data_IF_032258345932
#
_entry.id   IF_032258345932
#
_cell.length_a   1.000
_cell.length_b   1.000
_cell.length_c   1.000
_cell.angle_alpha   90.00
_cell.angle_beta   90.00
_cell.angle_gamma   90.00
#
_symmetry.space_group_name_H-M   'P 1'
#
loop_
_entity.id
_entity.type
_entity.pdbx_description
1 polymer ?
#
# COMPACT_ATOMS: atom_id res chain seq x y z
N UNK A 1 25.98 69.10 -1.15
CA UNK A 1 24.42 69.18 -1.86
C UNK A 1 24.57 67.62 -2.75
N UNK A 2 23.68 66.89 -2.33
CA UNK A 2 23.51 65.31 -3.68
C UNK A 2 23.00 66.16 -4.97
N UNK A 3 23.43 65.98 -5.64
CA UNK A 3 22.56 66.39 -7.14
C UNK A 3 21.43 65.50 -7.36
N UNK A 4 20.26 65.71 -7.42
CA UNK A 4 19.41 65.59 -7.73
C UNK A 4 19.45 64.81 -9.23
N UNK A 5 18.59 63.51 -9.52
CA UNK A 5 18.89 62.60 -10.66
C UNK A 5 17.84 63.41 -11.20
N UNK A 6 18.14 64.30 -12.77
CA UNK A 6 17.11 64.85 -13.68
C UNK A 6 16.13 63.99 -14.15
N UNK A 7 15.35 63.51 -14.20
CA UNK A 7 14.35 62.39 -14.65
C UNK A 7 14.29 62.41 -16.01
N UNK A 8 14.98 61.62 -16.75
CA UNK A 8 15.08 61.45 -18.43
C UNK A 8 13.74 61.02 -19.02
N UNK A 9 13.03 61.76 -20.53
CA UNK A 9 11.96 60.94 -20.85
C UNK A 9 12.51 59.29 -21.53
N UNK A 10 11.55 58.35 -20.98
CA UNK A 10 11.26 57.19 -21.59
C UNK A 10 11.88 57.14 -22.70
N UNK A 11 12.94 56.40 -23.42
CA UNK A 11 12.87 56.25 -24.92
C UNK A 11 11.82 55.27 -25.05
N UNK A 12 11.82 55.23 -26.59
CA UNK A 12 11.08 54.13 -27.17
C UNK A 12 11.79 52.62 -27.21
N UNK A 13 13.08 52.64 -27.10
CA UNK A 13 14.28 51.67 -26.97
C UNK A 13 14.14 51.37 -25.81
N UNK A 14 13.77 51.89 -24.72
CA UNK A 14 13.79 51.40 -23.33
C UNK A 14 12.83 51.15 -22.86
N UNK A 15 11.57 51.53 -23.59
CA UNK A 15 9.81 51.49 -22.96
C UNK A 15 10.49 49.61 -24.03
N UNK A 16 10.51 49.92 -25.06
CA UNK A 16 10.42 48.40 -25.95
C UNK A 16 11.04 47.00 -25.43
N UNK A 17 12.13 47.42 -25.11
CA UNK A 17 13.11 46.74 -23.84
C UNK A 17 12.24 46.10 -22.80
N UNK A 18 11.59 46.94 -21.97
CA UNK A 18 11.09 46.74 -20.80
C UNK A 18 9.84 46.10 -20.89
N UNK A 19 8.81 46.35 -21.91
CA UNK A 19 7.72 45.62 -22.32
C UNK A 19 7.84 44.14 -22.98
N UNK A 20 8.99 44.23 -23.57
CA UNK A 20 9.23 42.53 -23.90
C UNK A 20 9.82 41.81 -22.24
N UNK A 21 10.35 42.37 -21.71
CA UNK A 21 10.96 41.45 -20.48
C UNK A 21 9.41 41.57 -19.58
N UNK A 22 8.38 42.59 -19.36
CA UNK A 22 7.51 42.55 -18.55
C UNK A 22 6.32 41.09 -19.11
N UNK A 23 6.09 41.26 -20.46
CA UNK A 23 5.47 40.27 -21.05
C UNK A 23 6.27 38.61 -21.30
N UNK A 24 7.52 38.71 -21.31
CA UNK A 24 8.10 37.25 -20.80
C UNK A 24 7.98 36.79 -19.01
N UNK A 25 7.85 37.71 -18.12
CA UNK A 25 7.29 37.79 -16.70
C UNK A 25 5.86 37.17 -16.63
N UNK A 26 5.16 37.77 -17.19
CA UNK A 26 3.88 37.54 -17.37
C UNK A 26 3.46 36.30 -17.94
N UNK A 27 3.93 36.00 -18.97
CA UNK A 27 3.78 34.50 -19.59
C UNK A 27 4.52 33.64 -18.90
N UNK A 28 5.86 33.67 -17.63
CA UNK A 28 6.40 32.48 -16.85
C UNK A 28 5.78 32.57 -15.34
N UNK A 29 4.79 33.79 -15.18
CA UNK A 29 3.65 33.42 -14.05
C UNK A 29 2.58 33.07 -14.29
N UNK A 30 2.45 33.16 -15.84
CA UNK A 30 0.73 32.37 -16.28
C UNK A 30 0.96 31.14 -16.50
N UNK A 31 1.92 30.44 -16.70
CA UNK A 31 2.41 28.82 -16.52
C UNK A 31 2.48 28.44 -15.43
N UNK A 32 3.09 29.12 -14.72
CA UNK A 32 3.57 28.90 -12.92
C UNK A 32 1.76 28.23 -12.40
N UNK A 33 0.91 29.96 -12.34
CA UNK A 33 -0.17 29.26 -11.84
C UNK A 33 -0.86 28.66 -12.52
N UNK A 34 -0.95 28.42 -13.69
CA UNK A 34 -1.73 27.28 -14.41
C UNK A 34 -1.33 26.10 -13.86
N UNK A 35 0.27 25.36 -13.48
CA UNK A 35 0.64 24.54 -12.81
C UNK A 35 -0.05 24.26 -11.74
N UNK A 36 0.08 25.58 -10.53
CA UNK A 36 -0.51 25.10 -9.61
C UNK A 36 -1.69 25.19 -9.07
N UNK A 37 -2.58 25.20 -10.22
CA UNK A 37 -3.83 25.38 -10.14
C UNK A 37 -4.22 23.88 -10.90
N UNK A 38 -3.92 23.57 -11.73
CA UNK A 38 -3.84 22.21 -12.01
C UNK A 38 -3.07 20.83 -11.17
N UNK A 39 -2.37 21.22 -10.62
CA UNK A 39 -1.84 20.68 -9.02
C UNK A 39 -3.12 20.09 -8.18
N UNK A 40 -3.30 21.84 -7.60
CA UNK A 40 -4.50 21.67 -6.57
C UNK A 40 -5.64 20.67 -6.74
N UNK A 41 -6.05 20.91 -8.57
CA UNK A 41 -7.14 20.27 -9.17
C UNK A 41 -6.94 18.50 -8.73
N UNK A 42 -5.32 18.59 -9.17
CA UNK A 42 -5.26 16.98 -9.20
C UNK A 42 -5.59 16.03 -7.63
N UNK A 43 -4.96 17.43 -6.69
CA UNK A 43 -5.05 16.78 -5.30
C UNK A 43 -6.62 16.99 -4.83
N UNK A 44 -7.26 17.68 -5.04
CA UNK A 44 -8.52 17.36 -4.69
C UNK A 44 -9.17 16.22 -5.20
N UNK A 45 -8.99 15.98 -6.40
CA UNK A 45 -9.92 14.81 -6.73
C UNK A 45 -9.20 13.42 -6.17
N UNK A 46 -7.84 13.77 -5.99
CA UNK A 46 -7.41 12.42 -5.38
C UNK A 46 -7.92 12.44 -4.01
N UNK A 47 -8.19 13.42 -3.27
CA UNK A 47 -9.10 13.09 -1.70
C UNK A 47 -10.11 13.23 -1.97
N UNK A 48 -11.39 13.32 -2.96
CA UNK A 48 -12.68 13.05 -3.24
C UNK A 48 -12.21 11.76 -4.07
N UNK A 49 -11.90 11.11 -4.63
CA UNK A 49 -11.78 9.42 -4.77
C UNK A 49 -11.56 8.83 -3.73
N UNK A 50 -10.61 9.02 -2.96
CA UNK A 50 -9.90 8.48 -1.84
C UNK A 50 -11.28 8.38 -0.67
N UNK A 51 -12.04 9.49 -0.40
CA UNK A 51 -13.34 9.80 0.26
C UNK A 51 -14.37 8.67 -0.38
N UNK A 52 -14.56 8.96 -1.39
CA UNK A 52 -15.28 7.97 -1.79
C UNK A 52 -15.20 6.54 -2.05
N UNK A 53 -14.40 6.00 -2.20
CA UNK A 53 -13.36 4.05 -2.27
C UNK A 53 -13.61 4.24 -0.39
N UNK A 54 -13.11 4.64 0.25
CA UNK A 54 -13.33 4.32 1.78
C UNK A 54 -15.05 4.35 2.42
N UNK A 55 -15.62 5.21 2.01
CA UNK A 55 -16.99 5.62 2.49
C UNK A 55 -17.90 4.75 1.56
N UNK A 56 -18.01 4.07 0.62
CA UNK A 56 -18.75 3.10 -0.19
C UNK A 56 -18.38 2.41 -0.86
N UNK A 57 -17.14 2.12 -1.35
CA UNK A 57 -16.48 0.82 -1.85
C UNK A 57 -15.74 0.19 -0.77
N UNK A 58 -15.44 0.27 0.33
CA UNK A 58 -14.51 -0.62 1.34
C UNK A 58 -16.22 -1.22 2.29
N UNK A 59 -17.15 -0.60 2.43
CA UNK A 59 -18.26 -1.13 3.38
C UNK A 59 -18.94 -2.02 2.54
N UNK A 60 -19.09 -1.96 1.38
CA UNK A 60 -19.74 -2.57 0.49
C UNK A 60 -19.23 -4.32 0.03
N UNK A 61 -18.34 -4.91 0.79
CA UNK A 61 -17.54 -5.74 0.57
C UNK A 61 -17.12 -6.63 2.19
N UNK A 62 -17.09 -7.64 2.57
CA UNK A 62 -16.00 -8.17 3.64
C UNK A 62 -14.79 -7.77 2.99
N UNK A 63 -14.33 -6.56 2.86
CA UNK A 63 -13.05 -6.15 2.25
C UNK A 63 -12.32 -5.99 2.97
N UNK A 64 -11.39 -7.32 2.52
CA UNK A 64 -9.83 -7.82 3.48
C UNK A 64 -9.13 -6.47 4.25
N UNK A 65 -7.96 -6.66 4.78
CA UNK A 65 -7.08 -5.52 5.22
C UNK A 65 -6.61 -4.54 4.26
N UNK A 66 -6.47 -4.42 3.41
CA UNK A 66 -5.37 -4.76 1.91
C UNK A 66 -5.97 -3.46 1.48
N UNK A 67 -5.66 -2.20 1.23
CA UNK A 67 -6.90 -1.41 0.17
C UNK A 67 -6.06 -0.73 -0.44
N UNK A 68 -5.88 -0.31 -1.45
CA UNK A 68 -4.98 0.35 -2.59
C UNK A 68 -5.12 2.05 -2.47
N UNK A 69 -3.95 2.34 -2.46
CA UNK A 69 -3.50 3.59 -2.31
C UNK A 69 -3.74 4.54 -3.40
N UNK A 70 -4.01 5.77 -2.86
CA UNK A 70 -4.08 6.85 -4.31
C UNK A 70 -3.07 6.56 -5.46
N UNK A 71 -1.38 6.16 -5.16
CA UNK A 71 -0.57 5.68 -6.03
C UNK A 71 -0.96 4.59 -6.81
N UNK A 72 -1.89 3.77 -6.15
CA UNK A 72 -1.94 2.01 -7.03
C UNK A 72 -3.39 2.87 -8.13
N UNK A 73 -4.02 3.68 -7.97
CA UNK A 73 -5.18 3.99 -8.56
C UNK A 73 -5.10 3.85 -10.14
N UNK A 74 -3.51 3.74 -10.74
CA UNK A 74 -3.17 3.53 -11.97
C UNK A 74 -3.46 2.10 -12.21
N UNK A 75 -3.83 1.38 -11.55
CA UNK A 75 -3.82 0.15 -11.79
C UNK A 75 -4.99 -0.17 -12.03
N UNK A 76 -6.37 0.55 -11.51
CA UNK A 76 -7.83 0.63 -11.64
C UNK A 76 -8.17 1.31 -12.53
N UNK A 77 -8.77 1.33 -13.80
CA UNK A 77 -8.89 1.95 -14.84
C UNK A 77 -10.02 3.14 -14.72
N UNK A 78 -11.30 2.94 -13.83
CA UNK A 78 -12.15 3.57 -13.23
C UNK A 78 -11.57 5.10 -12.46
N UNK A 79 -10.86 4.27 -11.48
CA UNK A 79 -10.12 4.96 -10.14
C UNK A 79 -9.01 6.50 -11.26
N UNK A 80 -8.49 5.75 -11.87
CA UNK A 80 -7.59 6.86 -12.94
C UNK A 80 -8.65 8.00 -13.76
N UNK A 81 -9.72 7.63 -14.15
CA UNK A 81 -10.66 8.54 -15.10
C UNK A 81 -11.52 9.48 -13.78
N UNK A 82 -11.50 8.57 -12.72
CA UNK A 82 -12.14 9.54 -11.12
C UNK A 82 -11.16 10.56 -11.22
N UNK A 83 -9.60 10.62 -11.44
CA UNK A 83 -8.78 11.63 -11.08
C UNK A 83 -8.55 12.68 -12.17
N UNK A 84 -9.62 12.78 -13.22
CA UNK A 84 -9.51 14.08 -14.31
C UNK A 84 -10.26 15.18 -13.90
N UNK A 85 -9.34 16.60 -13.78
CA UNK A 85 -9.76 17.09 -13.09
C UNK A 85 -10.86 18.31 -14.57
N UNK A 86 -11.19 17.25 -15.17
CA UNK A 86 -12.49 17.70 -16.01
C UNK A 86 -13.48 17.45 -15.38
N UNK A 87 -13.66 16.43 -14.64
CA UNK A 87 -14.75 16.00 -13.52
C UNK A 87 -15.40 17.12 -12.93
N UNK A 88 -14.53 17.83 -12.54
CA UNK A 88 -14.92 18.69 -11.63
C UNK A 88 -16.00 19.80 -12.30
N UNK A 89 -16.31 19.56 -14.16
CA UNK A 89 -17.19 20.70 -14.20
C UNK A 89 -18.71 19.38 -15.12
N UNK A 90 -18.42 18.42 -15.10
CA UNK A 90 -19.20 17.34 -15.09
C UNK A 90 -19.37 16.43 -14.43
N UNK A 91 -20.59 16.36 -13.39
CA UNK A 91 -21.04 16.32 -12.57
C UNK A 91 -21.88 15.01 -12.96
N UNK A 92 -22.05 14.60 -13.92
CA UNK A 92 -22.73 13.75 -14.48
C UNK A 92 -22.17 12.17 -14.61
N UNK A 93 -20.98 12.74 -15.73
CA UNK A 93 -19.81 11.89 -15.97
C UNK A 93 -19.30 11.46 -14.45
N UNK A 94 -19.07 12.61 -13.78
CA UNK A 94 -18.42 11.65 -12.26
C UNK A 94 -19.61 10.73 -11.71
N UNK A 95 -20.47 10.85 -11.52
CA UNK A 95 -21.69 9.88 -11.29
C UNK A 95 -21.62 8.35 -11.98
N UNK A 96 -21.56 8.39 -13.30
CA UNK A 96 -21.61 7.12 -13.83
C UNK A 96 -20.16 6.48 -13.61
N UNK A 97 -19.21 6.85 -13.30
CA UNK A 97 -17.85 6.75 -13.47
C UNK A 97 -18.08 5.79 -12.24
N UNK A 98 -18.83 6.89 -10.78
CA UNK A 98 -18.86 6.13 -8.98
C UNK A 98 -19.57 5.05 -9.22
N UNK A 99 -20.66 4.64 -10.18
CA UNK A 99 -21.56 4.00 -10.21
C UNK A 99 -20.68 2.94 -11.04
N UNK A 100 -19.96 2.81 -11.88
CA UNK A 100 -19.53 1.86 -12.81
C UNK A 100 -18.10 1.41 -11.36
N UNK A 101 -17.51 1.73 -10.73
CA UNK A 101 -16.60 1.73 -9.64
C UNK A 101 -17.03 1.03 -8.73
N UNK A 102 -18.54 1.69 -7.95
CA UNK A 102 -19.29 0.41 -6.92
C UNK A 102 -18.90 -1.05 -7.73
N UNK A 103 -19.87 -0.67 -8.55
CA UNK A 103 -20.34 -2.51 -9.54
C UNK A 103 -19.11 -3.05 -9.96
N UNK A 104 -17.96 -2.80 -10.27
CA UNK A 104 -16.55 -3.06 -10.76
C UNK A 104 -15.58 -3.74 -9.48
N UNK A 105 -15.79 -2.77 -8.21
CA UNK A 105 -14.46 -2.70 -7.33
C UNK A 105 -14.24 -4.04 -6.74
N UNK A 106 -15.11 -4.42 -6.34
CA UNK A 106 -14.67 -5.80 -5.69
C UNK A 106 -13.70 -6.54 -6.34
N UNK A 107 -14.06 -7.03 -7.55
CA UNK A 107 -13.73 -7.72 -8.94
C UNK A 107 -12.29 -7.43 -8.76
N UNK A 108 -11.90 -5.67 -9.54
CA UNK A 108 -10.80 -5.12 -9.71
C UNK A 108 -9.32 -5.35 -8.15
N UNK A 109 -10.46 -4.86 -6.84
CA UNK A 109 -9.98 -5.62 -5.94
C UNK A 109 -8.82 -6.49 -5.70
N UNK A 110 -9.75 -7.98 -6.19
CA UNK A 110 -9.37 -9.43 -6.04
C UNK A 110 -8.22 -9.34 -6.82
N UNK A 111 -8.46 -9.02 -8.24
CA UNK A 111 -7.21 -9.23 -9.40
C UNK A 111 -5.91 -8.27 -8.90
N UNK A 112 -6.47 -7.36 -8.51
CA UNK A 112 -4.90 -6.62 -7.78
C UNK A 112 -4.30 -7.12 -6.63
N UNK A 113 -5.32 -7.90 -5.94
CA UNK A 113 -4.78 -8.37 -4.89
C UNK A 113 -3.81 -9.82 -5.30
N UNK A 114 -4.42 -10.39 -5.99
CA UNK A 114 -3.42 -11.51 -6.51
C UNK A 114 -2.23 -11.16 -7.29
N UNK A 115 -2.33 -9.89 -8.05
CA UNK A 115 -1.31 -9.48 -8.61
C UNK A 115 0.09 -9.30 -7.84
N UNK A 116 -0.39 -8.24 -6.83
CA UNK A 116 0.18 -8.43 -5.55
C UNK A 116 0.98 -9.62 -4.84
N UNK A 117 -0.16 -10.40 -5.01
CA UNK A 117 0.43 -12.09 -3.90
C UNK A 117 1.71 -12.51 -4.94
N UNK A 118 1.45 -12.69 -6.24
CA UNK A 118 2.42 -13.16 -7.55
C UNK A 118 3.55 -11.92 -7.16
N UNK A 119 3.65 -11.01 -6.62
CA UNK A 119 5.11 -9.99 -7.13
C UNK A 119 5.65 -10.68 -5.52
N UNK A 120 4.63 -10.57 -4.49
CA UNK A 120 5.73 -11.03 -3.59
C UNK A 120 6.25 -12.37 -3.41
N UNK A 121 5.10 -13.59 -4.23
CA UNK A 121 5.83 -15.29 -4.28
C UNK A 121 6.91 -15.09 -5.27
N UNK A 122 7.16 -14.27 -6.41
CA UNK A 122 8.09 -14.21 -7.45
C UNK A 122 9.72 -13.81 -6.59
N UNK A 123 9.40 -12.55 -5.82
CA UNK A 123 10.28 -11.78 -5.03
C UNK A 123 11.00 -12.75 -4.23
N UNK A 124 10.05 -14.11 -3.12
CA UNK A 124 10.81 -14.72 -1.88
C UNK A 124 10.91 -16.12 -2.20
N UNK A 125 10.39 -16.63 -3.55
CA UNK A 125 10.63 -17.47 -4.00
C UNK A 125 10.78 -17.85 -5.90
N UNK A 126 12.44 -16.92 -6.03
CA UNK A 126 12.87 -17.03 -7.12
C UNK A 126 13.28 -18.18 -7.73
N UNK A 127 12.86 -19.20 -7.77
CA UNK A 127 13.51 -20.50 -7.87
C UNK A 127 12.13 -21.19 -8.65
N UNK A 128 11.10 -20.33 -8.42
CA UNK A 128 9.83 -21.25 -8.43
C UNK A 128 8.68 -20.57 -9.39
N UNK A 129 8.71 -19.57 -9.84
CA UNK A 129 8.78 -18.44 -10.26
C UNK A 129 7.36 -19.45 -11.56
N UNK A 130 7.75 -20.25 -12.45
CA UNK A 130 6.92 -20.71 -13.21
C UNK A 130 5.38 -21.85 -12.58
N UNK A 131 5.71 -21.93 -11.47
CA UNK A 131 4.38 -22.21 -10.57
C UNK A 131 2.66 -21.37 -11.46
N UNK A 132 1.54 -22.59 -10.93
CA UNK A 132 0.50 -21.76 -11.34
C UNK A 132 0.32 -21.29 -10.18
N UNK A 133 -0.70 -20.20 -10.51
CA UNK A 133 -1.40 -19.21 -9.67
C UNK A 133 -1.56 -20.24 -8.47
N UNK A 134 -2.47 -20.63 -8.42
CA UNK A 134 -3.49 -22.00 -7.12
C UNK A 134 -2.28 -22.45 -6.52
N UNK A 135 -0.82 -22.55 -7.02
CA UNK A 135 -0.03 -23.27 -6.38
C UNK A 135 0.82 -22.41 -5.48
N UNK A 136 0.76 -21.08 -5.89
CA UNK A 136 1.40 -20.08 -5.32
C UNK A 136 0.81 -19.65 -4.11
N UNK A 137 -0.93 -19.66 -4.66
CA UNK A 137 -1.56 -19.08 -3.34
C UNK A 137 -1.34 -20.39 -2.04
N UNK A 138 -1.76 -21.01 -2.48
CA UNK A 138 -1.79 -22.06 -1.70
C UNK A 138 -0.43 -22.34 -0.66
N UNK A 139 0.58 -22.03 -0.95
CA UNK A 139 2.25 -22.09 -0.75
C UNK A 139 2.30 -20.70 0.24
N UNK A 140 1.74 -19.78 -0.20
CA UNK A 140 1.51 -18.16 0.47
C UNK A 140 0.42 -18.65 1.71
N UNK A 141 -0.36 -19.25 1.55
CA UNK A 141 -1.35 -18.89 2.90
C UNK A 141 -0.76 -20.66 4.37
N UNK A 142 0.29 -21.31 3.72
CA UNK A 142 0.82 -21.91 4.62
C UNK A 142 0.92 -21.48 5.97
N UNK A 143 0.67 -22.33 6.79
CA UNK A 143 0.86 -21.51 8.40
C UNK A 143 2.24 -21.46 8.53
N UNK A 144 3.33 -22.27 7.65
CA UNK A 144 4.88 -21.96 8.12
C UNK A 144 5.17 -20.59 7.25
N UNK A 145 4.56 -20.25 6.43
CA UNK A 145 5.24 -19.28 5.52
C UNK A 145 4.77 -17.99 6.34
N UNK A 146 6.08 -17.15 6.79
CA UNK A 146 6.32 -15.88 7.70
C UNK A 146 6.90 -14.68 6.68
N UNK A 147 6.50 -13.61 6.84
CA UNK A 147 7.09 -12.49 6.43
C UNK A 147 8.16 -11.56 7.44
N UNK A 148 9.09 -11.21 6.73
CA UNK A 148 9.74 -10.35 8.11
C UNK A 148 9.67 -8.40 6.74
N UNK A 149 9.65 -7.81 7.56
CA UNK A 149 10.10 -6.13 7.00
C UNK A 149 11.72 -5.67 7.42
N UNK A 150 12.54 -6.00 5.94
CA UNK A 150 13.93 -5.33 6.08
C UNK A 150 14.06 -4.24 6.49
N UNK A 151 13.09 -3.13 6.75
CA UNK A 151 13.29 -2.26 7.57
C UNK A 151 13.38 -1.71 8.75
N UNK A 152 14.48 -1.04 9.29
CA UNK A 152 14.95 -1.01 10.55
C UNK A 152 13.80 -0.46 11.65
N UNK A 153 12.58 0.75 11.11
CA UNK A 153 11.52 0.37 11.68
C UNK A 153 10.55 -0.40 11.92
N UNK A 154 10.69 -1.10 11.35
CA UNK A 154 9.57 -2.15 11.39
C UNK A 154 9.36 -3.61 12.37
N UNK A 155 11.22 -3.52 12.66
CA UNK A 155 11.59 -4.34 13.92
C UNK A 155 11.13 -3.89 15.09
N UNK A 156 10.25 -5.13 16.12
CA UNK A 156 10.13 -5.75 16.98
C UNK A 156 8.52 -5.17 17.16
N UNK A 157 7.73 -4.78 15.95
CA UNK A 157 6.21 -4.91 15.96
C UNK A 157 5.99 -6.01 15.90
N UNK A 158 5.24 -7.01 16.68
CA UNK A 158 4.23 -8.04 16.63
C UNK A 158 3.25 -8.12 15.75
N UNK A 159 3.36 -7.65 14.54
CA UNK A 159 2.13 -7.43 13.82
C UNK A 159 2.08 -8.91 12.85
N UNK A 160 0.74 -9.43 12.86
CA UNK A 160 1.10 -10.33 11.81
C UNK A 160 1.58 -10.48 10.25
N UNK A 161 2.71 -10.64 10.32
CA UNK A 161 2.90 -11.00 8.97
C UNK A 161 2.44 -12.08 7.77
N UNK A 162 1.77 -12.60 8.38
CA UNK A 162 1.41 -13.78 6.93
C UNK A 162 0.49 -13.00 6.07
N UNK A 163 0.64 -13.95 4.98
CA UNK A 163 -0.70 -13.39 3.94
C UNK A 163 -1.82 -14.17 4.83
N UNK A 164 -2.89 -12.62 4.23
CA UNK A 164 -2.84 -12.04 3.04
C UNK A 164 -2.36 -10.71 4.25
N UNK A 165 -2.57 -10.67 5.39
CA UNK A 165 -2.36 -9.39 6.53
C UNK A 165 -0.95 -8.50 5.51
N UNK A 166 0.34 -8.89 5.19
CA UNK A 166 1.23 -8.94 4.89
C UNK A 166 1.48 -8.02 3.95
N UNK A 167 0.54 -7.95 2.92
CA UNK A 167 0.21 -7.31 2.04
C UNK A 167 -0.26 -5.67 2.47
N UNK A 168 -1.25 -5.25 3.39
CA UNK A 168 -1.26 -3.53 4.32
C UNK A 168 -0.05 -3.56 5.00
N UNK A 169 0.90 -3.96 5.05
CA UNK A 169 2.21 -3.56 5.80
C UNK A 169 2.41 -2.60 5.33
N UNK A 170 2.34 -1.48 5.91
CA UNK A 170 2.65 0.01 5.66
C UNK A 170 4.27 0.48 4.76
N UNK A 171 5.50 -0.41 5.07
CA UNK A 171 6.72 -0.19 4.64
C UNK A 171 6.53 -0.86 2.83
N UNK A 172 5.14 -1.19 2.77
CA UNK A 172 4.93 -1.71 1.15
C UNK A 172 4.29 -0.69 0.47
N UNK A 173 3.67 0.60 1.12
CA UNK A 173 3.28 1.47 0.48
C UNK A 173 3.84 2.79 0.63
N UNK A 174 5.03 2.02 0.77
CA UNK A 174 6.51 3.56 1.13
C UNK A 174 6.09 4.18 2.31
N UNK A 175 5.24 3.79 3.39
CA UNK A 175 4.83 5.31 4.20
C UNK A 175 4.35 6.26 3.63
N UNK A 176 3.61 6.72 2.58
CA UNK A 176 3.65 8.12 1.82
C UNK A 176 2.41 7.53 0.94
N UNK A 177 1.21 8.12 0.61
CA UNK A 177 0.23 7.42 0.14
C UNK A 177 0.39 7.78 -0.90
N UNK A 178 1.43 8.43 -1.49
CA UNK A 178 2.50 8.84 -3.27
C UNK A 178 3.28 7.46 -3.81
N UNK A 179 3.53 6.69 -3.00
CA UNK A 179 4.38 5.86 -3.42
C UNK A 179 3.78 4.49 -3.68
N UNK A 180 3.59 3.73 -4.67
CA UNK A 180 2.77 2.74 -5.64
C UNK A 180 3.36 1.23 -4.32
N UNK A 181 2.60 0.97 -4.37
CA UNK A 181 3.18 -0.65 -3.71
C UNK A 181 4.18 -1.10 -4.45
N UNK A 182 5.52 -1.96 -3.25
CA UNK A 182 6.32 -2.88 -3.66
C UNK A 182 6.64 -3.64 -2.15
N UNK A 183 6.97 -4.44 -3.05
CA UNK A 183 7.54 -6.02 -2.29
C UNK A 183 8.83 -5.91 -1.66
N UNK A 184 9.90 -5.08 -2.10
CA UNK A 184 11.27 -4.60 -2.21
C UNK A 184 11.91 -4.61 -0.68
N UNK A 185 11.19 -4.42 0.44
CA UNK A 185 10.88 -4.95 1.77
C UNK A 185 10.95 -6.35 2.19
N UNK A 186 10.07 -6.86 1.74
CA UNK A 186 9.80 -8.09 2.58
C UNK A 186 10.98 -9.25 2.35
N UNK A 187 10.83 -9.97 3.15
CA UNK A 187 11.70 -10.97 3.31
C UNK A 187 11.09 -12.28 3.81
N UNK A 188 10.98 -13.50 3.50
CA UNK A 188 10.82 -14.65 4.16
C UNK A 188 11.67 -14.92 5.40
N UNK A 189 10.92 -15.56 6.48
CA UNK A 189 11.26 -15.61 8.16
C UNK A 189 11.41 -16.86 8.24
N UNK A 190 12.61 -17.62 8.17
CA UNK A 190 12.46 -18.98 7.86
C UNK A 190 12.68 -19.52 9.49
N UNK A 191 13.27 -18.65 10.19
CA UNK A 191 13.20 -19.20 11.70
C UNK A 191 11.70 -19.39 12.41
N UNK A 192 10.94 -18.90 11.76
CA UNK A 192 9.52 -18.55 12.57
C UNK A 192 8.74 -19.12 11.18
N UNK A 193 9.30 -19.41 10.35
CA UNK A 193 8.68 -20.74 9.41
C UNK A 193 9.04 -22.32 10.20
N UNK A 194 10.38 -22.09 10.42
CA UNK A 194 10.55 -23.71 11.37
C UNK A 194 10.15 -23.61 12.53
N UNK A 195 10.42 -22.72 13.70
CA UNK A 195 9.15 -22.86 14.71
C UNK A 195 8.22 -23.46 14.42
N UNK A 196 6.53 -22.75 13.81
CA UNK A 196 5.39 -23.17 13.60
C UNK A 196 5.77 -24.76 12.97
N UNK A 197 6.40 -24.85 11.92
CA UNK A 197 6.73 -26.25 11.41
C UNK A 197 6.93 -27.15 12.33
N UNK A 198 7.96 -27.21 13.31
CA UNK A 198 8.13 -28.22 14.49
C UNK A 198 6.66 -27.87 15.78
N UNK A 199 5.91 -27.29 15.93
CA UNK A 199 4.58 -26.98 16.48
C UNK A 199 3.80 -27.77 15.62
N UNK A 200 3.20 -27.56 14.50
CA UNK A 200 2.29 -28.38 13.92
C UNK A 200 2.69 -29.37 13.70
N UNK A 201 4.22 -30.36 13.67
CA UNK A 201 4.68 -31.67 13.83
C UNK A 201 4.05 -32.26 15.33
N UNK A 202 4.56 -31.56 16.57
CA UNK A 202 3.85 -32.08 17.76
C UNK A 202 2.47 -32.43 18.00
N UNK A 203 2.14 -31.19 16.87
CA UNK A 203 0.35 -31.63 16.90
C UNK A 203 -0.38 -32.33 15.74
N UNK A 204 0.84 -33.35 15.20
CA UNK A 204 0.15 -34.14 14.14
C UNK A 204 -0.44 -33.54 13.05
N UNK A 205 0.32 -32.34 12.78
CA UNK A 205 -0.24 -31.66 11.53
C UNK A 205 1.12 -31.95 10.58
N UNK A 206 0.69 -31.91 9.12
CA UNK A 206 2.15 -31.82 8.49
C UNK A 206 2.13 -30.10 7.96
N UNK A 207 3.20 -29.52 8.59
CA UNK A 207 3.83 -28.26 7.86
C UNK A 207 3.90 -28.32 6.71
N UNK A 208 3.99 -28.93 5.25
CA UNK A 208 3.81 -28.63 4.10
C UNK A 208 2.96 -28.18 3.47
N UNK A 209 1.44 -29.05 4.11
CA UNK A 209 0.25 -28.88 3.35
C UNK A 209 -0.46 -27.97 4.60
N UNK A 210 -0.71 -27.77 5.29
CA UNK A 210 -1.22 -27.17 6.98
C UNK A 210 -1.21 -25.87 6.61
N UNK A 211 -2.58 -25.01 6.50
CA UNK A 211 -2.67 -23.44 6.17
C UNK A 211 -3.20 -23.21 7.68
N UNK A 212 -2.61 -21.43 7.56
CA UNK A 212 -3.34 -20.57 8.55
C UNK A 212 -4.62 -20.79 8.57
N UNK A 213 -5.47 -21.02 8.36
CA UNK A 213 -6.92 -21.08 8.85
C UNK A 213 -7.10 -22.38 9.36
N UNK A 214 -6.79 -23.64 8.98
CA UNK A 214 -6.58 -25.12 9.28
C UNK A 214 -5.99 -24.56 10.86
N UNK A 215 -4.93 -23.82 11.14
CA UNK A 215 -4.21 -24.08 12.45
C UNK A 215 -5.03 -23.05 12.99
N UNK A 216 -6.18 -22.29 12.70
CA UNK A 216 -6.76 -21.57 13.74
C UNK A 216 -8.17 -22.29 14.32
N UNK A 217 -8.65 -22.90 13.47
CA UNK A 217 -9.56 -23.40 13.70
C UNK A 217 -9.21 -24.90 14.65
N UNK A 218 -8.38 -25.39 14.47
CA UNK A 218 -7.93 -26.34 15.81
C UNK A 218 -8.02 -25.62 17.14
N UNK A 219 -8.40 -24.40 17.31
CA UNK A 219 -7.71 -23.27 18.78
C UNK A 219 -6.46 -23.64 19.57
N UNK A 220 -5.51 -23.76 18.88
CA UNK A 220 -4.05 -24.00 19.14
C UNK A 220 -3.84 -23.23 20.39
N UNK A 221 -4.55 -22.82 21.13
CA UNK A 221 -4.00 -21.28 22.36
C UNK A 221 -2.31 -21.09 22.34
N UNK A 222 -2.05 -20.92 21.11
CA UNK A 222 -0.23 -21.28 21.46
C UNK A 222 -0.02 -19.26 21.57
N UNK A 223 0.07 -19.12 22.90
CA UNK A 223 0.82 -18.06 24.05
C UNK A 223 1.89 -18.26 23.45
N UNK A 224 2.45 -17.34 22.22
CA UNK A 224 3.84 -16.59 22.36
C UNK A 224 3.87 -15.22 23.21
N UNK A 225 4.18 -15.56 24.43
CA UNK A 225 5.15 -14.51 25.27
C UNK A 225 6.20 -14.38 25.14
N UNK A 226 6.99 -12.93 23.98
CA UNK A 226 8.38 -13.08 24.36
C UNK A 226 8.12 -11.91 25.50
N UNK A 227 9.15 -12.24 26.68
CA UNK A 227 9.22 -11.43 27.83
C UNK A 227 10.82 -10.74 27.07
N UNK A 228 10.92 -9.42 27.29
CA UNK A 228 11.64 -8.37 26.99
C UNK A 228 12.10 -7.89 28.05
N UNK A 229 13.02 -9.01 28.71
CA UNK A 229 13.63 -8.84 30.13
C UNK A 229 14.89 -7.67 29.59
N UNK A 230 14.74 -6.48 29.97
CA UNK A 230 15.80 -5.69 29.51
C UNK A 230 17.64 -6.20 29.37
N UNK A 231 17.16 -7.25 30.63
CA UNK A 231 19.25 -7.85 30.38
C UNK A 231 19.43 -8.48 29.16
N UNK A 232 20.49 -8.23 28.53
CA UNK A 232 21.22 -8.98 27.69
C UNK A 232 21.41 -10.11 28.08
N UNK A 233 20.85 -11.27 27.24
CA UNK A 233 21.05 -12.69 27.32
C UNK A 233 19.68 -13.72 27.48
N UNK A 234 19.11 -13.81 26.06
CA UNK A 234 18.25 -15.02 25.78
C UNK A 234 16.58 -14.53 26.38
N UNK A 235 16.14 -14.10 24.75
CA UNK A 235 14.80 -14.30 24.71
C UNK A 235 14.37 -15.40 24.54
N UNK A 236 13.27 -16.17 25.81
CA UNK A 236 12.53 -17.34 25.95
C UNK A 236 11.61 -17.65 25.30
N UNK A 237 10.95 -18.18 24.39
CA UNK A 237 9.67 -17.91 23.27
C UNK A 237 9.16 -18.84 24.37
N UNK A 238 8.27 -18.85 25.17
CA UNK A 238 6.97 -19.69 26.53
C UNK A 238 6.19 -20.13 24.89
N UNK A 239 5.95 -21.37 24.57
CA UNK A 239 4.95 -22.01 24.31
C UNK A 239 4.01 -22.61 24.67
N UNK A 240 2.91 -22.05 25.59
CA UNK A 240 2.12 -23.20 25.75
C UNK A 240 1.04 -24.02 24.99
N UNK A 241 1.03 -25.11 25.10
CA UNK A 241 0.54 -26.12 24.31
C UNK A 241 -0.25 -26.46 25.42
N UNK A 242 -1.87 -26.22 25.17
CA UNK A 242 -2.66 -26.82 25.90
C UNK A 242 -3.39 -27.79 25.05
N UNK A 243 -3.49 -28.99 25.30
CA UNK A 243 -4.43 -29.70 24.41
C UNK A 243 -5.52 -29.69 24.84
N UNK A 244 -6.35 -29.61 24.36
CA UNK A 244 -7.65 -29.74 25.05
C UNK A 244 -8.44 -31.38 24.73
N UNK A 245 -7.89 -32.01 25.64
CA UNK A 245 -8.28 -33.60 25.82
C UNK A 245 -9.54 -33.33 26.58
N UNK A 246 -10.14 -32.97 26.16
CA UNK A 246 -11.93 -32.76 26.31
C UNK A 246 -12.29 -34.24 25.75
N UNK A 247 -12.36 -35.23 26.61
CA UNK A 247 -13.41 -36.27 26.22
C UNK A 247 -15.19 -35.93 25.83
N UNK A 248 -15.30 -36.12 24.53
CA UNK A 248 -16.22 -36.71 24.26
C UNK A 248 -16.74 -38.13 23.67
#
# INVERSE_FOLDING_TARGET
MPKVNVAHPLTERAWSMMKRRLLSLLETLRIQLDSELLEAAIMRRKMATEEFVVTHCAVLGNIGPVMPSPADYAEFPVLQDLLDPALEQDPSRERLLQEQLLSTFQQSLVLWRDSLAIRIFDSVFPNEIDMALNDKMCKLNLATTFFNCSRRFCAGLLKDMRYPTVLGHSCLTGGNPCTPWSEESIVLDPVVGDLLANILRSCCMDPTVTTHDELVECDPRVFVTSFLSSSVLSSFVVIFLFPLLFFF
#
